data_IF_827683396526
#
_entry.id   IF_827683396526
#
_cell.length_a   1.000
_cell.length_b   1.000
_cell.length_c   1.000
_cell.angle_alpha   90.00
_cell.angle_beta   90.00
_cell.angle_gamma   90.00
#
_symmetry.space_group_name_H-M   'P 1'
#
loop_
_entity.id
_entity.type
_entity.pdbx_description
1 polymer ?
#
# COMPACT_ATOMS: atom_id res chain seq x y z
N UNK A 1 -11.44 12.96 1.32
CA UNK A 1 -11.03 13.62 1.77
C UNK A 1 -9.36 13.46 1.77
N UNK A 2 -9.21 11.78 2.17
CA UNK A 2 -7.93 11.26 2.61
C UNK A 2 -6.92 11.37 0.88
N UNK A 3 -7.54 10.92 -0.08
CA UNK A 3 -6.65 10.86 -1.26
C UNK A 3 -5.75 12.52 -1.65
N UNK A 4 -6.35 13.32 -1.19
CA UNK A 4 -5.91 14.68 -1.04
C UNK A 4 -3.76 14.77 -0.54
N UNK A 5 -3.33 14.16 0.32
CA UNK A 5 -3.00 14.00 1.39
C UNK A 5 -1.85 13.18 0.99
N UNK A 6 -2.10 12.22 0.35
CA UNK A 6 -1.14 10.72 -0.81
C UNK A 6 -0.16 12.26 -1.12
N UNK A 7 0.26 12.94 -2.08
CA UNK A 7 1.31 13.32 -2.57
C UNK A 7 1.68 14.38 -1.42
N UNK A 8 1.36 14.90 -0.54
CA UNK A 8 1.61 15.62 0.22
C UNK A 8 2.30 14.74 1.80
N UNK A 9 2.44 13.46 1.66
CA UNK A 9 3.05 12.63 2.58
C UNK A 9 3.94 12.83 3.22
N UNK A 10 5.15 13.57 2.44
CA UNK A 10 6.49 13.98 3.01
C UNK A 10 6.25 15.45 3.33
N UNK A 11 5.44 16.22 3.52
CA UNK A 11 5.55 17.68 3.95
C UNK A 11 4.98 17.57 5.17
N UNK A 12 4.63 16.36 5.65
CA UNK A 12 3.76 16.25 6.98
C UNK A 12 4.98 16.35 7.69
N UNK A 13 4.74 16.92 9.26
CA UNK A 13 5.86 16.17 10.57
C UNK A 13 6.23 14.74 10.47
N UNK A 14 6.78 14.49 11.29
CA UNK A 14 6.92 13.29 12.22
C UNK A 14 5.86 12.67 12.94
N UNK A 15 5.38 13.76 13.67
CA UNK A 15 4.46 13.59 14.66
C UNK A 15 2.96 13.44 13.92
N UNK A 16 2.60 14.79 12.74
CA UNK A 16 1.77 14.06 11.87
C UNK A 16 1.68 12.92 11.50
N UNK A 17 2.50 12.33 10.80
CA UNK A 17 2.22 10.86 10.10
C UNK A 17 1.97 10.17 10.62
N UNK A 18 2.97 9.87 12.09
CA UNK A 18 2.82 9.00 13.42
C UNK A 18 1.14 8.82 13.53
N UNK A 19 0.48 9.99 14.01
CA UNK A 19 -1.23 10.47 14.19
C UNK A 19 -1.76 9.96 13.34
N UNK A 20 -1.65 9.71 12.14
CA UNK A 20 -2.31 9.62 10.57
C UNK A 20 -2.21 7.97 10.94
N UNK A 21 -1.12 7.38 11.21
CA UNK A 21 -0.97 5.84 11.13
C UNK A 21 -1.61 5.69 12.27
N UNK A 22 -1.54 6.43 13.16
CA UNK A 22 -2.01 5.33 14.73
C UNK A 22 -3.58 5.74 14.49
N UNK A 23 -4.19 6.38 13.51
CA UNK A 23 -5.65 7.02 13.20
C UNK A 23 -6.16 5.65 12.84
N UNK A 24 -5.10 4.98 11.19
CA UNK A 24 -5.61 3.90 10.57
C UNK A 24 -5.71 2.77 11.49
N UNK A 25 -4.81 2.54 12.18
CA UNK A 25 -5.00 1.46 13.05
C UNK A 25 -5.44 1.47 14.10
N UNK A 26 -6.57 2.55 14.03
CA UNK A 26 -7.33 2.52 15.01
C UNK A 26 -9.02 2.81 14.47
N UNK A 27 -9.20 2.40 13.44
CA UNK A 27 -10.42 2.30 12.09
C UNK A 27 -10.62 1.20 12.47
N UNK A 28 -11.78 0.89 13.15
CA UNK A 28 -12.66 -0.40 13.34
C UNK A 28 -13.53 -0.97 12.24
N UNK A 29 -13.47 -0.34 11.15
CA UNK A 29 -14.48 -0.34 10.15
C UNK A 29 -13.38 -0.76 9.12
N UNK A 30 -13.38 -2.07 8.61
CA UNK A 30 -12.48 -3.26 7.76
C UNK A 30 -12.79 -1.86 6.36
N UNK A 31 -13.89 -1.22 6.15
CA UNK A 31 -13.74 -0.41 4.67
C UNK A 31 -13.22 0.92 4.31
N UNK A 32 -13.14 1.62 6.10
CA UNK A 32 -13.10 2.68 6.31
C UNK A 32 -11.42 2.51 6.26
N UNK A 33 -10.65 1.84 6.48
CA UNK A 33 -9.25 1.19 6.69
C UNK A 33 -9.12 0.81 5.34
N UNK A 34 -9.74 -0.11 4.37
CA UNK A 34 -9.37 -0.33 2.50
C UNK A 34 -9.45 0.96 2.14
N UNK A 35 -10.09 1.75 2.12
CA UNK A 35 -10.56 3.28 1.39
C UNK A 35 -9.17 4.24 2.01
N UNK A 36 -8.85 4.01 2.90
CA UNK A 36 -7.77 5.00 3.48
C UNK A 36 -6.60 4.67 3.19
N UNK A 37 -6.20 3.19 3.04
CA UNK A 37 -5.00 2.85 2.28
C UNK A 37 -4.81 2.95 1.28
N UNK A 38 -6.07 1.98 0.34
CA UNK A 38 -6.22 3.01 -1.15
C UNK A 38 -5.89 4.53 -1.05
N UNK A 39 -6.56 4.99 -0.81
CA UNK A 39 -6.19 6.72 -1.12
C UNK A 39 -5.01 7.77 -0.58
N UNK A 40 -4.29 6.78 0.65
CA UNK A 40 -2.70 7.01 0.79
C UNK A 40 -1.41 6.70 -0.49
N UNK A 41 -1.87 5.04 -0.45
CA UNK A 41 -0.70 4.27 -1.08
C UNK A 41 -0.43 4.52 -2.27
N UNK A 42 -0.21 5.78 -3.07
CA UNK A 42 0.20 6.15 -4.41
C UNK A 42 1.39 7.44 -3.49
N UNK A 43 0.78 7.48 -2.01
CA UNK A 43 2.06 8.54 -1.60
C UNK A 43 2.78 8.08 0.07
N UNK A 44 2.79 6.33 -0.24
CA UNK A 44 3.18 6.21 0.82
C UNK A 44 5.02 5.97 0.75
N UNK A 45 5.35 6.30 -0.27
CA UNK A 45 7.09 6.50 0.09
C UNK A 45 7.45 7.94 0.61
N UNK A 46 6.50 8.68 0.73
CA UNK A 46 6.22 9.68 1.52
C UNK A 46 6.69 9.68 2.84
N UNK A 47 5.94 8.41 3.75
CA UNK A 47 5.70 8.18 4.78
C UNK A 47 7.08 8.14 5.24
N UNK A 48 7.98 8.35 6.31
CA UNK A 48 9.04 8.13 7.23
C UNK A 48 9.21 6.71 6.96
N UNK A 49 10.55 6.04 7.15
CA UNK A 49 10.70 4.10 6.58
C UNK A 49 10.56 3.32 7.87
N UNK A 50 10.18 4.35 9.10
CA UNK A 50 9.74 3.81 10.30
C UNK A 50 8.43 3.33 10.48
N UNK A 51 7.98 4.12 9.86
CA UNK A 51 6.03 4.12 9.04
C UNK A 51 5.68 3.09 8.20
N UNK A 52 6.27 3.07 7.43
CA UNK A 52 6.12 2.01 6.18
C UNK A 52 6.18 0.63 6.42
N UNK A 53 6.53 0.21 7.55
CA UNK A 53 6.38 -1.44 8.23
C UNK A 53 5.06 -1.34 9.00
N UNK A 54 4.21 -0.04 9.37
CA UNK A 54 3.08 -0.67 9.82
C UNK A 54 2.04 -0.02 8.76
N UNK A 55 2.11 0.44 8.00
CA UNK A 55 1.31 0.78 6.62
C UNK A 55 1.21 -0.36 5.64
N UNK A 56 2.08 -1.07 5.79
CA UNK A 56 2.39 -2.65 5.07
C UNK A 56 1.50 -3.49 6.51
N UNK A 57 1.57 -3.65 7.10
CA UNK A 57 1.05 -4.75 8.45
C UNK A 57 -0.56 -4.22 8.36
N UNK A 58 -0.93 -2.87 8.05
CA UNK A 58 -2.22 -2.66 7.87
C UNK A 58 -3.13 -3.19 6.59
N UNK A 59 -2.31 -3.25 5.25
CA UNK A 59 -2.67 -3.73 4.36
C UNK A 59 -3.29 -5.24 4.24
N UNK A 60 -1.87 -5.85 5.17
CA UNK A 60 -1.50 -7.77 5.47
C UNK A 60 -3.19 -7.78 6.24
N UNK A 61 -2.60 -7.02 7.16
CA UNK A 61 -4.37 -7.27 8.06
C UNK A 61 -5.43 -7.07 7.53
N UNK A 62 -5.57 -6.91 6.31
CA UNK A 62 -6.98 -6.87 5.46
C UNK A 62 -7.87 -8.14 5.18
N UNK A 63 -8.14 -8.26 6.52
CA UNK A 63 -8.98 -10.53 6.18
C UNK A 63 -9.71 -10.18 4.52
N UNK A 64 -10.40 -9.60 4.05
CA UNK A 64 -11.41 -9.74 2.77
C UNK A 64 -10.43 -9.26 1.33
N UNK A 65 -10.69 -10.26 0.45
CA UNK A 65 -9.75 -10.26 -0.32
C UNK A 65 -9.53 -8.85 -1.70
N UNK A 66 -11.20 -8.82 -1.84
CA UNK A 66 -11.83 -7.51 -2.36
C UNK A 66 -10.89 -6.15 -2.08
N UNK A 67 -10.89 -6.11 -0.33
CA UNK A 67 -10.07 -5.15 0.43
C UNK A 67 -8.96 -4.82 -0.07
N UNK A 68 -8.37 -5.92 0.58
CA UNK A 68 -6.77 -6.11 -0.02
C UNK A 68 -6.43 -5.78 -1.23
N UNK A 69 -7.09 -6.22 -2.35
CA UNK A 69 -6.60 -6.59 -3.58
C UNK A 69 -7.04 -4.56 -3.85
N UNK A 70 -8.30 -3.91 -3.66
CA UNK A 70 -8.32 -2.39 -3.80
C UNK A 70 -6.93 -1.43 -2.80
N UNK A 71 -6.57 -2.07 -1.81
CA UNK A 71 -5.76 -1.81 -1.28
C UNK A 71 -4.24 -1.80 -2.16
N UNK A 72 -4.13 -2.94 -2.45
CA UNK A 72 -2.42 -3.07 -3.41
C UNK A 72 -3.02 -2.03 -4.59
N UNK A 73 -3.99 -2.03 -5.32
CA UNK A 73 -4.17 -1.23 -6.31
C UNK A 73 -4.06 -0.06 -5.91
N UNK A 74 -4.32 0.63 -4.74
CA UNK A 74 -3.80 2.09 -4.58
C UNK A 74 -2.40 2.14 -4.14
N UNK A 75 -1.61 1.12 -3.96
CA UNK A 75 -0.38 1.43 -3.71
C UNK A 75 0.21 1.96 -4.67
N UNK A 76 0.21 1.38 -6.32
CA UNK A 76 0.45 2.19 -7.08
C UNK A 76 1.83 2.08 -7.27
N UNK A 77 2.42 3.70 -7.64
CA UNK A 77 3.48 3.95 -8.23
C UNK A 77 4.39 4.06 -6.71
N UNK A 78 3.45 4.30 -5.87
CA UNK A 78 4.16 4.67 -4.63
C UNK A 78 4.70 3.31 -3.65
N UNK A 79 4.91 1.97 -4.31
CA UNK A 79 5.59 0.75 -4.16
C UNK A 79 6.62 0.69 -3.76
N UNK A 80 7.31 1.53 -5.09
CA UNK A 80 8.73 1.50 -5.61
C UNK A 80 9.42 2.70 -4.88
N UNK A 81 8.73 3.21 -4.00
CA UNK A 81 9.62 4.21 -2.94
C UNK A 81 9.53 3.53 -1.37
N UNK A 82 8.93 2.25 -1.32
CA UNK A 82 8.77 1.42 0.63
C UNK A 82 10.72 0.82 0.19
N UNK A 83 10.70 0.93 1.27
CA UNK A 83 12.33 0.24 2.03
C UNK A 83 12.04 -1.18 1.32
N UNK A 84 13.32 -1.92 0.22
CA UNK A 84 13.44 -2.66 -0.76
C UNK A 84 13.14 -4.46 0.08
N UNK A 85 12.85 -4.46 1.40
CA UNK A 85 12.68 -5.34 2.85
C UNK A 85 11.03 -5.64 2.62
N UNK A 86 10.33 -4.35 2.41
CA UNK A 86 8.58 -4.52 2.23
C UNK A 86 8.05 -4.81 0.94
N UNK A 87 9.07 -4.53 -0.02
CA UNK A 87 8.46 -4.64 -1.24
C UNK A 87 7.47 -5.65 -1.83
N UNK A 88 8.21 -6.84 -1.10
CA UNK A 88 8.09 -8.45 -1.67
C UNK A 88 7.16 -8.89 -0.79
N UNK A 89 6.44 -8.02 0.37
CA UNK A 89 5.25 -8.51 1.19
C UNK A 89 4.17 -8.22 0.24
N UNK A 90 3.93 -7.26 -0.34
CA UNK A 90 3.04 -6.92 -0.89
C UNK A 90 2.91 -7.51 -2.25
N UNK A 91 3.75 -7.38 -2.82
CA UNK A 91 3.76 -8.78 -4.11
C UNK A 91 3.11 -10.03 -3.83
N UNK A 92 3.90 -10.68 -2.78
CA UNK A 92 3.46 -11.87 -2.31
C UNK A 92 1.92 -11.80 -1.97
N UNK A 93 1.38 -10.48 -1.49
CA UNK A 93 -0.11 -10.44 -0.81
C UNK A 93 -0.76 -10.41 -2.21
N UNK A 94 -0.27 -9.44 -3.40
CA UNK A 94 -0.95 -9.88 -4.40
C UNK A 94 -1.03 -10.81 -5.36
N UNK A 95 -0.08 -11.98 -5.48
CA UNK A 95 -0.20 -13.47 -5.52
C UNK A 95 -0.93 -14.49 -4.90
N UNK A 96 -1.12 -14.11 -4.04
CA UNK A 96 -1.62 -14.48 -2.69
C UNK A 96 -3.36 -14.59 -3.38
N UNK A 97 -3.97 -13.69 -4.12
CA UNK A 97 -5.25 -13.68 -4.26
C UNK A 97 -5.75 -14.45 -5.29
N UNK A 98 -6.69 -15.36 -4.52
CA UNK A 98 -7.09 -16.63 -5.23
C UNK A 98 -8.02 -15.98 -6.50
N UNK A 99 -9.04 -14.94 -5.78
CA UNK A 99 -9.58 -14.49 -7.60
C UNK A 99 -8.89 -13.64 -8.31
N UNK A 100 -8.80 -13.86 -9.63
CA UNK A 100 -8.29 -13.76 -10.84
C UNK A 100 -8.58 -12.13 -11.38
N UNK A 101 -9.58 -11.95 -11.15
CA UNK A 101 -9.87 -10.39 -10.99
C UNK A 101 -9.09 -9.57 -9.91
N UNK A 102 -9.22 -10.00 -8.92
CA UNK A 102 -8.58 -9.41 -7.65
C UNK A 102 -7.54 -9.63 -7.68
N UNK A 103 -6.65 -10.75 -7.89
CA UNK A 103 -4.88 -10.49 -8.25
C UNK A 103 -4.63 -9.86 -9.61
N UNK A 104 -5.65 -9.88 -10.62
CA UNK A 104 -5.07 -8.68 -12.27
C UNK A 104 -5.42 -7.48 -11.61
N UNK A 105 -6.53 -7.28 -11.13
CA UNK A 105 -6.11 -5.71 -9.92
C UNK A 105 -5.10 -5.14 -9.43
N UNK A 106 -4.76 -6.09 -8.17
CA UNK A 106 -3.16 -5.58 -7.63
C UNK A 106 -1.95 -5.49 -8.20
N UNK A 107 -2.25 -7.03 -9.01
CA UNK A 107 -0.95 -6.56 -10.05
C UNK A 107 -0.71 -5.55 -10.64
N UNK A 108 -2.20 -4.86 -11.29
CA UNK A 108 -1.88 -3.70 -12.65
C UNK A 108 -1.77 -2.16 -11.49
N UNK A 109 -2.32 -2.13 -10.48
CA UNK A 109 -1.48 -1.27 -8.95
C UNK A 109 -0.22 -1.00 -8.95
N UNK A 110 0.43 -2.10 -8.83
CA UNK A 110 1.53 -2.63 -8.43
C UNK A 110 2.35 -2.31 -9.69
N UNK A 111 2.26 -2.59 -10.61
CA UNK A 111 2.70 -2.61 -11.88
C UNK A 111 2.78 -0.98 -12.53
N UNK A 112 2.00 -0.37 -12.16
CA UNK A 112 2.52 1.11 -12.13
C UNK A 112 3.70 1.83 -11.73
N UNK A 113 4.13 1.07 -10.45
CA UNK A 113 5.29 0.93 -10.08
C UNK A 113 6.70 0.12 -10.30
N UNK A 114 6.62 -0.71 -10.68
CA UNK A 114 6.84 -1.85 -11.76
C UNK A 114 8.45 -1.33 -11.59
N UNK A 115 8.78 -0.16 -12.44
CA UNK A 115 10.20 0.73 -13.14
C UNK A 115 11.57 0.68 -11.68
N UNK A 116 10.21 1.02 -10.36
CA UNK A 116 11.19 0.99 -9.00
C UNK A 116 11.40 -0.33 -8.38
N UNK A 117 11.15 -1.14 -8.85
CA UNK A 117 10.92 -2.32 -8.16
C UNK A 117 12.31 -3.20 -7.90
N UNK A 118 12.93 -4.27 -7.47
CA UNK A 118 14.13 -5.06 -7.87
C UNK A 118 13.78 -5.94 -8.94
N UNK A 119 14.41 -5.94 -9.95
CA UNK A 119 14.53 -6.90 -11.25
C UNK A 119 13.51 -8.28 -10.58
N UNK A 120 13.83 -9.06 -9.96
CA UNK A 120 13.27 -10.26 -8.78
C UNK A 120 11.97 -10.19 -8.88
N UNK A 121 11.48 -8.98 -8.71
CA UNK A 121 9.83 -8.22 -8.13
C UNK A 121 9.40 -8.06 -9.58
N UNK A 122 10.50 -7.62 -10.45
CA UNK A 122 9.74 -7.23 -11.63
C UNK A 122 9.08 -8.31 -12.59
N UNK A 123 10.11 -9.30 -12.55
CA UNK A 123 9.46 -10.58 -12.78
C UNK A 123 8.41 -11.40 -12.16
N UNK A 124 8.45 -11.07 -11.22
CA UNK A 124 6.73 -11.60 -10.83
C UNK A 124 5.58 -11.16 -11.25
N UNK A 125 5.60 -9.65 -11.47
CA UNK A 125 4.39 -8.47 -11.83
C UNK A 125 4.27 -8.61 -13.64
N UNK A 126 5.19 -9.58 -14.21
CA UNK A 126 4.78 -9.79 -15.77
C UNK A 126 4.56 -11.25 -15.92
#
# INVERSE_FOLDING_TARGET
MIQSLAPNLNCLTRVQQERLVALFEGLAKRKDRASALWGLGKGVAGLAPELQPRFVALVEALAEPQYRASALWGLGKGVAGLAPELQPRLVALAEGLHQPEQRALALSGLGAGVAGLEPALQQRLI
#
